data_IF_086732835031
#
_entry.id   IF_086732835031
#
_cell.length_a   1.000
_cell.length_b   1.000
_cell.length_c   1.000
_cell.angle_alpha   90.00
_cell.angle_beta   90.00
_cell.angle_gamma   90.00
#
_symmetry.space_group_name_H-M   'P 1'
#
loop_
_entity.id
_entity.type
_entity.pdbx_description
1 polymer ?
#
# COMPACT_ATOMS: atom_id res chain seq x y z
N UNK A 1 17.99 9.52 12.47
CA UNK A 1 17.02 9.42 13.35
C UNK A 1 15.70 8.28 13.09
N UNK A 2 16.22 7.58 13.87
CA UNK A 2 15.38 6.56 13.31
C UNK A 2 13.91 6.47 13.69
N UNK A 3 13.27 6.04 12.38
CA UNK A 3 11.65 6.24 12.63
C UNK A 3 11.08 4.92 13.54
N UNK A 4 10.45 5.44 14.08
CA UNK A 4 9.37 4.33 15.03
C UNK A 4 8.90 3.15 14.27
N UNK A 5 9.47 1.98 13.74
CA UNK A 5 8.49 0.73 12.94
C UNK A 5 7.93 0.45 12.88
N UNK A 6 6.80 1.30 13.58
CA UNK A 6 5.00 0.97 14.24
C UNK A 6 4.43 2.57 14.00
N UNK A 7 3.24 3.04 13.25
CA UNK A 7 2.47 4.21 13.63
C UNK A 7 0.99 3.67 13.94
N UNK A 8 0.58 4.00 14.68
CA UNK A 8 -0.68 3.98 14.87
C UNK A 8 -1.32 5.23 15.05
N UNK A 9 -2.34 5.33 14.39
CA UNK A 9 -3.18 6.50 14.20
C UNK A 9 -4.54 6.38 14.69
N UNK A 10 -5.10 6.97 15.52
CA UNK A 10 -6.87 6.76 15.97
C UNK A 10 -7.29 8.20 15.87
N UNK A 11 -8.62 7.92 14.83
CA UNK A 11 -9.59 8.98 14.82
C UNK A 11 -11.14 8.01 14.70
N UNK A 12 -11.81 7.92 15.40
CA UNK A 12 -13.10 7.67 15.43
C UNK A 12 -13.85 8.71 14.68
N UNK A 13 -14.75 8.14 13.67
CA UNK A 13 -16.09 9.04 13.38
C UNK A 13 -16.65 8.11 13.73
N UNK A 14 -18.12 8.38 13.98
CA UNK A 14 -19.37 7.21 14.44
C UNK A 14 -19.92 6.70 12.99
N UNK A 15 -19.63 6.09 11.97
CA UNK A 15 -20.24 6.12 10.72
C UNK A 15 -19.82 4.68 9.92
N UNK A 16 -18.65 4.58 10.75
CA UNK A 16 -17.45 3.49 10.27
C UNK A 16 -16.71 3.07 10.93
N UNK A 17 -16.76 2.24 11.76
CA UNK A 17 -15.41 1.87 12.60
C UNK A 17 -14.14 0.81 11.50
N UNK A 18 -13.07 1.50 11.56
CA UNK A 18 -11.81 0.90 11.15
C UNK A 18 -10.63 0.84 11.61
N UNK A 19 -10.50 -0.30 12.22
CA UNK A 19 -8.90 0.04 12.67
C UNK A 19 -8.09 -0.32 11.65
N UNK A 20 -6.62 -0.30 11.64
CA UNK A 20 -5.67 0.05 10.94
C UNK A 20 -4.29 -0.27 11.83
N UNK A 21 -3.36 -0.93 11.22
CA UNK A 21 -1.89 -0.48 11.91
C UNK A 21 -0.75 -0.76 10.14
N UNK A 22 0.14 0.14 10.76
CA UNK A 22 1.11 -0.54 9.55
C UNK A 22 2.60 -0.56 10.46
N UNK A 23 3.31 -1.26 9.34
CA UNK A 23 4.66 -1.26 10.11
C UNK A 23 5.52 -1.87 9.00
N UNK A 24 6.76 -1.48 8.90
CA UNK A 24 8.39 -1.57 8.16
C UNK A 24 8.87 -2.13 8.94
N UNK A 25 9.69 -3.08 8.34
CA UNK A 25 11.52 -3.34 8.31
C UNK A 25 12.31 -3.22 7.38
N UNK A 26 13.57 -2.77 7.65
CA UNK A 26 14.41 -2.31 7.17
C UNK A 26 15.32 -3.80 6.15
N UNK A 27 14.89 -4.60 6.87
CA UNK A 27 15.74 -6.20 6.19
C UNK A 27 17.06 -5.64 6.33
N UNK A 28 17.83 -6.30 5.61
CA UNK A 28 19.30 -6.15 5.47
C UNK A 28 19.43 -4.97 4.16
N UNK A 29 18.94 -3.95 4.40
CA UNK A 29 19.26 -2.99 3.44
C UNK A 29 19.95 -1.91 4.06
N UNK A 30 20.91 -1.51 3.33
CA UNK A 30 21.55 -0.14 4.35
C UNK A 30 20.23 1.22 4.35
N UNK A 31 19.17 1.41 3.26
CA UNK A 31 18.53 2.71 3.25
C UNK A 31 16.51 1.69 3.44
N UNK A 32 15.79 2.53 3.57
CA UNK A 32 14.41 2.47 3.45
C UNK A 32 13.85 2.78 2.39
N UNK A 33 13.58 1.77 1.23
CA UNK A 33 13.21 1.99 -0.02
C UNK A 33 11.65 2.28 -0.09
N UNK A 34 11.16 1.55 0.85
CA UNK A 34 9.17 1.37 0.80
C UNK A 34 8.99 2.78 1.65
N UNK A 35 7.76 3.36 1.45
CA UNK A 35 7.18 4.66 2.20
C UNK A 35 5.59 4.20 1.88
N UNK A 36 4.55 4.79 2.82
CA UNK A 36 3.60 4.14 3.44
C UNK A 36 2.82 5.61 3.70
N UNK A 37 1.64 6.16 3.36
CA UNK A 37 0.62 7.41 4.21
C UNK A 37 -0.34 7.18 4.29
N UNK A 38 -1.10 7.44 5.06
CA UNK A 38 -2.86 7.18 5.19
C UNK A 38 -3.54 8.79 5.57
N UNK A 39 -4.42 8.62 5.05
CA UNK A 39 -5.54 9.33 5.06
C UNK A 39 -6.62 9.53 5.94
N UNK A 40 -6.76 9.74 7.48
CA UNK A 40 -7.32 9.37 8.65
C UNK A 40 -8.30 7.69 8.21
N UNK A 41 -9.06 7.32 8.12
CA UNK A 41 -9.11 5.72 8.30
C UNK A 41 -10.11 5.17 6.42
N UNK A 42 -9.52 6.24 5.79
CA UNK A 42 -10.40 6.53 4.12
C UNK A 42 -9.20 5.79 3.17
N UNK A 43 -7.91 6.23 3.37
CA UNK A 43 -7.12 6.33 2.53
C UNK A 43 -5.87 5.83 2.68
N UNK A 44 -5.22 4.51 1.88
CA UNK A 44 -3.94 4.39 2.50
C UNK A 44 -2.94 4.15 1.14
N UNK A 45 -1.89 4.40 1.30
CA UNK A 45 -1.01 4.60 0.34
C UNK A 45 0.00 3.58 0.48
N UNK A 46 0.80 2.59 -0.27
CA UNK A 46 2.28 2.42 -0.23
C UNK A 46 2.75 2.15 -1.22
N UNK A 47 4.15 2.54 -1.19
CA UNK A 47 5.02 2.74 -2.51
C UNK A 47 6.10 1.71 -2.12
N UNK A 48 6.76 0.69 -2.99
CA UNK A 48 8.24 0.17 -2.84
C UNK A 48 9.21 1.04 -4.17
N UNK A 49 10.59 1.75 -3.27
CA UNK A 49 10.86 1.92 -4.71
C UNK A 49 11.65 0.70 -5.23
N UNK A 50 11.90 1.24 -6.47
CA UNK A 50 12.71 0.48 -7.33
C UNK A 50 14.17 -0.01 -7.15
N UNK A 51 14.43 -1.16 -6.43
CA UNK A 51 16.08 -1.65 -6.43
C UNK A 51 17.00 -1.29 -7.35
N UNK A 52 16.36 -1.79 -8.53
CA UNK A 52 17.37 -1.60 -9.99
C UNK A 52 17.80 0.04 -9.53
N UNK A 53 17.16 1.31 -9.68
CA UNK A 53 17.57 2.61 -9.89
C UNK A 53 17.72 3.63 -8.42
N UNK A 54 18.69 3.97 -8.30
CA UNK A 54 19.37 4.89 -7.64
C UNK A 54 18.18 5.54 -6.86
N UNK A 55 17.78 6.47 -5.71
CA UNK A 55 17.18 7.07 -5.13
C UNK A 55 15.49 6.68 -5.08
N UNK A 56 15.31 5.13 -4.48
CA UNK A 56 14.01 4.62 -4.42
C UNK A 56 13.16 4.96 -3.28
N UNK A 57 14.12 5.48 -2.04
CA UNK A 57 13.45 6.39 -1.26
C UNK A 57 12.37 7.25 -1.72
N UNK A 58 13.37 8.18 -2.09
CA UNK A 58 12.76 9.40 -2.88
C UNK A 58 11.78 9.77 -3.87
N UNK A 59 11.87 8.22 -4.70
CA UNK A 59 10.85 7.95 -5.62
C UNK A 59 9.26 7.40 -4.43
N UNK A 60 9.78 6.77 -3.51
CA UNK A 60 8.33 5.85 -2.85
C UNK A 60 7.71 6.86 -2.23
N UNK A 61 8.57 7.75 -1.65
CA UNK A 61 8.37 8.96 -0.38
C UNK A 61 7.35 10.14 -1.30
N UNK A 62 7.83 10.63 -2.65
CA UNK A 62 7.34 11.51 -3.67
C UNK A 62 6.08 10.87 -4.25
N UNK A 63 5.77 9.59 -4.60
CA UNK A 63 5.00 8.88 -5.25
C UNK A 63 3.37 9.02 -3.98
N UNK A 64 4.11 8.60 -2.62
CA UNK A 64 2.39 8.73 -1.27
C UNK A 64 2.46 10.10 -1.38
N UNK A 65 2.83 11.11 -1.40
CA UNK A 65 2.80 12.07 -0.78
C UNK A 65 1.95 12.90 -1.92
N UNK A 66 2.64 12.67 -3.17
CA UNK A 66 1.28 13.16 -4.16
C UNK A 66 0.08 12.41 -4.29
N UNK A 67 0.08 10.96 -4.49
CA UNK A 67 -1.22 10.38 -4.61
C UNK A 67 -1.69 10.87 -3.45
N UNK A 68 -1.36 10.58 -2.25
CA UNK A 68 -2.16 11.25 -0.97
C UNK A 68 -2.72 12.60 -1.11
N UNK A 69 -1.83 13.62 -1.48
CA UNK A 69 -2.36 14.89 -1.82
C UNK A 69 -3.70 14.95 -3.09
N UNK A 70 -3.59 13.99 -4.44
CA UNK A 70 -4.50 13.57 -5.21
C UNK A 70 -5.90 13.54 -4.36
N UNK A 71 -5.51 12.30 -3.35
CA UNK A 71 -6.75 11.80 -3.21
C UNK A 71 -7.09 12.82 -1.85
N UNK A 72 -6.83 13.82 -1.32
CA UNK A 72 -7.25 14.73 -0.67
C UNK A 72 -7.56 15.88 -1.21
N UNK A 73 -7.78 15.56 -2.61
CA UNK A 73 -8.27 17.12 -3.14
C UNK A 73 -9.59 16.74 -3.97
N UNK A 74 -9.01 15.47 -5.04
CA UNK A 74 -10.38 14.77 -5.33
C UNK A 74 -11.46 14.24 -4.29
N UNK A 75 -11.38 14.08 -3.29
CA UNK A 75 -12.60 13.82 -2.33
C UNK A 75 -13.44 14.31 -2.25
N UNK A 76 -12.77 16.26 -1.99
CA UNK A 76 -13.86 17.15 -2.31
C UNK A 76 -14.72 17.62 -3.17
N UNK A 77 -14.63 16.89 -4.88
CA UNK A 77 -14.44 16.97 -5.56
C UNK A 77 -16.93 16.85 -5.55
N UNK A 78 -17.39 17.09 -5.83
CA UNK A 78 -18.79 17.01 -5.58
C UNK A 78 -19.04 15.42 -6.47
N UNK A 79 -18.53 15.45 -7.37
CA UNK A 79 -18.58 14.15 -8.48
C UNK A 79 -18.11 13.01 -7.83
N UNK A 80 -16.90 13.16 -6.71
CA UNK A 80 -15.78 11.87 -6.53
C UNK A 80 -16.92 10.63 -5.99
N UNK A 81 -18.17 10.41 -5.36
CA UNK A 81 -18.76 9.53 -5.06
C UNK A 81 -19.22 8.41 -6.52
N UNK A 82 -19.24 9.22 -7.82
CA UNK A 82 -19.75 8.79 -8.73
C UNK A 82 -19.02 7.76 -9.78
N UNK A 83 -17.47 8.12 -10.10
CA UNK A 83 -16.58 7.62 -10.39
C UNK A 83 -15.21 7.07 -9.98
N UNK A 84 -15.58 6.55 -8.85
CA UNK A 84 -13.56 6.24 -8.01
C UNK A 84 -12.38 5.79 -8.99
N UNK A 85 -13.06 5.10 -10.39
CA UNK A 85 -12.17 4.65 -10.80
C UNK A 85 -11.21 5.41 -12.00
N UNK A 86 -12.28 6.44 -12.49
CA UNK A 86 -11.63 7.84 -13.06
C UNK A 86 -10.56 8.44 -12.32
N UNK A 87 -11.40 8.44 -11.25
CA UNK A 87 -10.41 9.73 -9.78
C UNK A 87 -9.24 8.35 -9.46
N UNK A 88 -9.01 7.90 -9.40
CA UNK A 88 -8.30 6.43 -9.21
C UNK A 88 -7.25 6.82 -10.31
N UNK A 89 -7.82 6.84 -11.79
CA UNK A 89 -6.59 6.99 -12.81
C UNK A 89 -5.96 8.69 -12.79
N UNK A 90 -6.67 9.73 -12.47
CA UNK A 90 -5.77 11.06 -12.11
C UNK A 90 -5.32 10.71 -10.60
N UNK A 91 -5.40 10.50 -9.90
CA UNK A 91 -4.41 9.98 -8.89
C UNK A 91 -2.87 9.28 -9.50
N UNK A 92 -2.82 8.10 -10.18
CA UNK A 92 -1.91 7.36 -11.41
C UNK A 92 -1.48 8.51 -11.97
N UNK A 93 -2.02 9.12 -12.64
CA UNK A 93 -1.33 10.18 -13.61
C UNK A 93 -0.67 11.41 -13.09
N UNK A 94 -0.86 11.75 -11.91
CA UNK A 94 -0.34 12.87 -11.38
C UNK A 94 0.53 12.48 -11.10
N UNK A 95 0.58 11.33 -9.96
CA UNK A 95 1.91 10.65 -9.60
C UNK A 95 2.62 10.49 -10.39
N UNK A 96 2.42 9.96 -11.41
CA UNK A 96 3.43 9.32 -12.39
C UNK A 96 4.24 10.71 -12.78
N UNK A 97 3.39 11.54 -13.42
CA UNK A 97 4.30 12.68 -13.80
C UNK A 97 4.72 13.54 -13.30
N UNK A 98 4.18 13.30 -11.69
CA UNK A 98 5.46 14.21 -10.50
C UNK A 98 6.87 13.05 -10.32
N UNK A 99 6.95 11.97 -10.03
CA UNK A 99 8.02 11.19 -10.34
C UNK A 99 8.90 11.14 -11.36
N UNK A 100 8.29 11.33 -12.70
CA UNK A 100 8.73 11.51 -13.91
C UNK A 100 9.46 12.54 -13.95
N UNK A 101 9.13 13.59 -13.70
CA UNK A 101 9.41 15.04 -13.59
C UNK A 101 10.50 15.59 -12.85
N UNK A 102 11.03 14.81 -11.29
CA UNK A 102 11.50 14.83 -10.36
C UNK A 102 12.80 14.46 -11.00
N UNK A 103 13.11 13.23 -12.34
CA UNK A 103 13.94 12.66 -12.94
C UNK A 103 14.81 13.48 -13.96
N UNK A 104 14.23 14.94 -14.21
CA UNK A 104 15.00 15.88 -14.45
C UNK A 104 15.45 16.84 -13.87
N UNK A 105 15.57 17.12 -12.58
CA UNK A 105 16.60 17.75 -10.94
C UNK A 105 17.43 17.10 -11.27
N UNK A 106 18.59 18.12 -10.57
CA UNK A 106 19.82 17.79 -10.46
C UNK A 106 20.31 16.62 -9.45
N UNK A 107 20.66 15.98 -9.44
CA UNK A 107 21.02 14.55 -8.72
C UNK A 107 20.15 13.56 -8.65
N UNK A 108 18.90 13.55 -9.76
CA UNK A 108 18.30 12.47 -9.88
C UNK A 108 18.37 11.87 -11.33
N UNK A 109 19.17 12.11 -12.07
CA UNK A 109 19.26 11.96 -13.48
C UNK A 109 19.28 10.49 -13.94
N UNK A 110 19.84 9.92 -12.52
CA UNK A 110 20.07 8.23 -12.94
C UNK A 110 18.97 7.79 -12.95
N UNK A 111 17.57 8.32 -12.62
CA UNK A 111 16.25 7.51 -12.70
C UNK A 111 15.45 7.93 -11.16
N UNK A 112 14.19 7.29 -11.53
CA UNK A 112 13.70 7.33 -10.10
C UNK A 112 11.99 6.99 -10.54
N UNK A 113 11.91 5.69 -10.43
CA UNK A 113 10.70 4.50 -10.02
C UNK A 113 10.18 4.10 -8.81
N UNK A 114 8.75 3.90 -9.16
CA UNK A 114 8.66 3.09 -7.27
C UNK A 114 7.07 2.16 -8.18
N UNK A 115 6.81 1.30 -7.27
CA UNK A 115 5.27 0.80 -7.33
C UNK A 115 4.83 1.57 -6.51
N UNK A 116 3.29 1.84 -7.08
CA UNK A 116 2.25 2.27 -5.92
C UNK A 116 1.05 1.24 -6.35
N UNK A 117 0.25 1.58 -4.74
CA UNK A 117 -0.98 0.65 -4.52
C UNK A 117 -1.34 2.08 -3.44
N UNK A 118 -2.63 2.02 -4.10
CA UNK A 118 -3.49 2.95 -3.37
C UNK A 118 -5.06 2.57 -3.16
N UNK A 119 -5.46 2.31 -1.69
CA UNK A 119 -6.43 1.85 -1.28
C UNK A 119 -7.60 3.10 -0.89
N UNK A 120 -8.82 3.06 -1.20
CA UNK A 120 -9.65 3.90 -0.64
C UNK A 120 -10.65 2.84 0.22
N UNK A 121 -11.33 3.21 1.54
CA UNK A 121 -12.14 2.57 2.05
C UNK A 121 -13.55 3.90 2.14
N UNK A 122 -14.67 3.08 1.79
CA UNK A 122 -15.80 3.58 2.29
C UNK A 122 -16.52 2.64 3.06
N UNK A 123 -17.85 3.38 3.07
CA UNK A 123 -18.92 2.66 4.02
C UNK A 123 -18.80 1.10 3.98
N UNK A 124 -19.07 0.42 2.65
CA UNK A 124 -19.39 -0.98 2.39
C UNK A 124 -18.56 -1.27 1.23
N UNK A 125 -17.98 -0.78 0.74
CA UNK A 125 -16.73 -0.86 0.01
C UNK A 125 -15.52 -0.81 0.05
N UNK A 126 -14.19 -1.39 -0.58
CA UNK A 126 -13.41 -0.64 -1.12
C UNK A 126 -12.70 -0.70 -2.20
N UNK A 127 -11.94 0.31 -2.57
CA UNK A 127 -11.17 0.40 -4.16
C UNK A 127 -10.06 0.36 -4.21
N UNK A 128 -8.91 -0.54 -5.22
CA UNK A 128 -7.74 -0.52 -5.64
C UNK A 128 -7.13 -0.07 -6.49
N UNK A 129 -6.12 0.92 -6.67
CA UNK A 129 -5.18 1.16 -7.63
C UNK A 129 -3.94 0.83 -7.55
N UNK A 130 -3.78 0.23 -8.58
CA UNK A 130 -2.43 -0.49 -8.21
C UNK A 130 -1.19 -0.51 -9.76
N UNK A 131 0.01 -0.58 -9.61
CA UNK A 131 1.06 -0.30 -10.46
C UNK A 131 2.19 -1.19 -9.72
N UNK A 132 3.14 -2.05 -10.08
CA UNK A 132 4.02 -2.44 -9.52
C UNK A 132 3.85 -4.06 -8.98
N UNK A 133 4.43 -4.60 -8.46
CA UNK A 133 4.59 -6.16 -7.53
C UNK A 133 4.20 -5.97 -6.29
N UNK A 134 3.65 -4.74 -5.56
CA UNK A 134 3.38 -4.80 -3.89
C UNK A 134 1.47 -5.35 -4.21
N UNK A 135 1.83 -6.08 -3.00
CA UNK A 135 0.36 -7.38 -3.19
C UNK A 135 -0.67 -6.96 -2.08
N UNK A 136 -2.16 -6.67 -2.84
CA UNK A 136 -3.27 -6.52 -1.81
C UNK A 136 -4.31 -7.78 -2.04
N UNK A 137 -4.45 -8.03 -0.17
CA UNK A 137 -5.43 -9.20 -0.21
C UNK A 137 -6.40 -8.75 0.42
N UNK A 138 -7.93 -9.56 0.54
CA UNK A 138 -8.91 -9.79 1.01
C UNK A 138 -8.79 -11.18 2.20
N UNK A 139 -8.66 -10.86 3.47
CA UNK A 139 -9.30 -11.97 4.68
C UNK A 139 -10.77 -11.67 4.84
N UNK A 140 -11.26 -13.12 4.72
CA UNK A 140 -12.71 -13.05 4.98
C UNK A 140 -13.35 -14.67 4.93
N UNK A 141 -13.55 -14.92 6.68
CA UNK A 141 -14.11 -15.97 6.49
C UNK A 141 -13.38 -17.19 6.26
N UNK A 142 -11.93 -16.91 6.93
CA UNK A 142 -10.82 -17.95 7.37
C UNK A 142 -10.36 -17.88 5.79
N UNK A 143 -10.73 -17.33 5.00
CA UNK A 143 -10.06 -17.45 3.76
C UNK A 143 -9.33 -15.92 3.32
N UNK A 144 -8.29 -16.55 2.47
CA UNK A 144 -7.51 -15.51 2.03
C UNK A 144 -7.29 -15.36 0.59
N UNK A 145 -8.11 -14.37 -0.43
CA UNK A 145 -7.67 -13.58 -1.45
C UNK A 145 -6.78 -12.63 -1.63
N UNK A 146 -5.72 -13.04 -3.32
CA UNK A 146 -5.39 -11.69 -3.54
C UNK A 146 -5.96 -10.98 -4.44
N UNK A 147 -5.72 -9.72 -4.74
CA UNK A 147 -6.76 -8.22 -5.40
C UNK A 147 -6.27 -8.11 -5.99
N UNK A 148 -4.94 -8.14 -6.08
CA UNK A 148 -3.57 -7.50 -7.03
C UNK A 148 -2.93 -8.25 -7.98
N UNK A 149 -2.78 -8.07 -9.37
CA UNK A 149 -1.24 -9.17 -10.19
C UNK A 149 -0.18 -8.23 -10.02
N UNK A 150 0.81 -8.98 -10.02
CA UNK A 150 1.89 -8.68 -9.87
C UNK A 150 2.10 -7.86 -11.60
N UNK A 151 3.11 -6.96 -11.66
CA UNK A 151 3.19 -6.42 -12.91
C UNK A 151 4.98 -6.81 -13.22
N UNK A 152 5.23 -7.78 -13.43
CA UNK A 152 6.26 -8.26 -13.08
C UNK A 152 6.62 -9.43 -14.73
N UNK A 153 8.10 -9.77 -15.39
CA UNK A 153 7.87 -10.77 -16.33
C UNK A 153 7.76 -12.31 -15.58
N UNK A 154 7.85 -13.05 -16.32
CA UNK A 154 8.46 -14.18 -15.59
C UNK A 154 9.63 -14.35 -14.95
N UNK A 155 10.28 -13.80 -14.75
CA UNK A 155 12.35 -12.90 -14.48
C UNK A 155 11.79 -12.58 -13.35
N UNK A 156 10.98 -12.20 -12.84
CA UNK A 156 10.59 -10.58 -11.91
C UNK A 156 10.85 -9.35 -12.05
N UNK A 157 11.23 -9.06 -13.06
CA UNK A 157 11.41 -7.91 -13.79
C UNK A 157 9.95 -7.38 -13.52
N UNK A 158 9.95 -5.39 -13.26
CA UNK A 158 8.80 -4.63 -13.17
C UNK A 158 8.16 -4.63 -14.82
N UNK A 159 7.10 -4.65 -15.42
CA UNK A 159 6.62 -4.17 -16.70
C UNK A 159 6.10 -2.89 -16.19
N UNK A 160 5.39 -2.50 -15.32
CA UNK A 160 4.61 -1.14 -14.93
C UNK A 160 5.46 -0.79 -13.50
N UNK A 161 5.89 0.68 -13.53
CA UNK A 161 5.92 1.31 -12.64
C UNK A 161 5.97 2.86 -12.44
N UNK A 162 5.61 3.42 -11.14
CA UNK A 162 5.09 5.19 -11.23
C UNK A 162 6.93 5.54 -11.74
N UNK A 163 6.98 6.98 -12.87
CA UNK A 163 8.22 7.42 -13.16
C UNK A 163 8.94 6.85 -14.36
N UNK A 164 8.35 5.08 -15.02
CA UNK A 164 9.35 4.80 -15.60
C UNK A 164 8.83 5.54 -17.06
N UNK A 165 8.15 5.93 -17.51
CA UNK A 165 7.38 7.03 -18.63
C UNK A 165 6.58 8.06 -18.39
N UNK A 166 6.98 8.70 -19.24
CA UNK A 166 5.76 10.24 -18.87
C UNK A 166 4.46 9.63 -19.11
N UNK A 167 3.99 8.93 -19.77
CA UNK A 167 2.31 8.55 -20.12
C UNK A 167 2.30 7.60 -20.28
N UNK A 168 1.22 6.65 -20.59
CA UNK A 168 0.70 5.52 -20.47
C UNK A 168 0.66 4.55 -19.52
N UNK A 169 1.15 4.85 -18.19
CA UNK A 169 0.95 4.05 -16.76
C UNK A 169 -0.79 3.76 -16.46
N UNK A 170 -1.16 2.87 -16.78
CA UNK A 170 -2.41 2.32 -16.85
C UNK A 170 -2.40 1.35 -15.29
N UNK A 171 -3.01 1.98 -14.30
CA UNK A 171 -2.95 1.17 -12.85
C UNK A 171 -4.23 -0.04 -12.97
N UNK A 172 -3.80 -1.13 -12.59
CA UNK A 172 -5.19 -1.89 -12.26
C UNK A 172 -5.89 -1.19 -11.24
N UNK A 173 -7.14 -1.70 -11.53
CA UNK A 173 -8.04 -1.14 -11.15
C UNK A 173 -9.21 -2.46 -10.57
N UNK A 174 -9.56 -2.30 -8.66
CA UNK A 174 -9.95 -3.46 -8.10
C UNK A 174 -10.70 -3.12 -7.10
N UNK A 175 -11.96 -3.09 -6.92
CA UNK A 175 -13.33 -2.62 -6.11
C UNK A 175 -14.38 -4.04 -5.54
N UNK A 176 -14.57 -3.86 -4.46
CA UNK A 176 -15.72 -4.78 -3.60
C UNK A 176 -16.01 -4.57 -2.72
N UNK A 177 -16.90 -5.66 -1.89
CA UNK A 177 -17.74 -5.12 -0.77
C UNK A 177 -16.39 -5.30 0.11
N UNK A 178 -16.54 -4.16 1.23
CA UNK A 178 -15.92 -4.45 2.31
C UNK A 178 -16.74 -4.85 3.74
N UNK A 179 -16.94 -6.11 4.14
CA UNK A 179 -17.67 -6.59 5.36
C UNK A 179 -17.25 -6.15 6.64
N UNK A 180 -17.80 -6.33 7.60
CA UNK A 180 -17.38 -6.86 9.14
C UNK A 180 -16.56 -8.12 8.95
N UNK A 181 -15.73 -7.64 10.46
CA UNK A 181 -15.06 -8.59 9.99
C UNK A 181 -13.50 -9.32 9.41
N UNK A 182 -13.98 -8.43 7.87
CA UNK A 182 -13.17 -8.83 6.42
C UNK A 182 -11.99 -7.82 7.38
N UNK A 183 -10.56 -8.57 6.69
CA UNK A 183 -9.06 -7.82 6.91
C UNK A 183 -8.87 -7.65 5.06
N UNK A 184 -8.30 -6.24 5.01
CA UNK A 184 -7.71 -5.43 4.23
C UNK A 184 -6.10 -5.92 4.40
N UNK A 185 -5.35 -6.65 4.02
CA UNK A 185 -3.43 -6.13 4.02
C UNK A 185 -3.28 -5.97 2.72
N UNK A 186 -2.02 -5.08 3.23
CA UNK A 186 -1.38 -4.48 1.97
C UNK A 186 -0.29 -4.72 1.90
N UNK A 187 0.95 -5.51 1.21
CA UNK A 187 2.38 -5.65 1.71
C UNK A 187 2.86 -5.20 0.42
N UNK A 188 4.24 -4.69 0.69
CA UNK A 188 5.43 -4.92 -0.29
C UNK A 188 5.57 -6.19 -0.60
N UNK A 189 6.73 -6.20 -2.20
CA UNK A 189 7.26 -7.55 -2.42
C UNK A 189 7.76 -8.26 -1.29
N UNK A 190 8.90 -7.27 -0.67
CA UNK A 190 9.64 -7.94 0.67
C UNK A 190 8.82 -8.85 1.64
N UNK A 191 7.40 -8.51 2.03
CA UNK A 191 6.82 -9.25 2.45
C UNK A 191 5.91 -10.31 2.05
N UNK A 192 5.28 -9.51 0.94
CA UNK A 192 4.61 -10.54 0.64
C UNK A 192 4.76 -11.95 -0.39
N UNK A 193 5.76 -11.88 -0.69
CA UNK A 193 6.74 -12.91 -1.59
C UNK A 193 7.48 -14.16 -0.52
N UNK A 194 7.21 -13.37 0.64
CA UNK A 194 7.84 -14.50 1.50
C UNK A 194 7.11 -15.09 2.29
N UNK A 195 5.85 -14.86 2.17
CA UNK A 195 4.38 -15.14 3.49
C UNK A 195 3.63 -16.54 2.49
N UNK A 196 3.60 -17.12 2.96
CA UNK A 196 2.36 -18.43 2.09
C UNK A 196 0.72 -17.78 3.05
N UNK A 197 -0.24 -18.21 2.10
CA UNK A 197 -1.45 -17.98 2.28
C UNK A 197 -1.88 -18.35 3.66
N UNK A 198 -1.13 -19.40 4.23
CA UNK A 198 -1.64 -20.07 5.44
C UNK A 198 -0.71 -18.98 7.08
N UNK A 199 0.47 -18.79 6.64
CA UNK A 199 1.06 -17.35 7.37
C UNK A 199 -0.33 -16.06 7.63
N UNK A 200 -0.27 -15.94 6.58
CA UNK A 200 -1.19 -14.76 6.52
C UNK A 200 -2.74 -14.75 6.83
N UNK A 201 -3.40 -16.15 6.80
CA UNK A 201 -4.69 -16.29 7.79
C UNK A 201 -4.41 -17.05 9.16
N UNK A 202 -3.35 -17.76 9.59
CA UNK A 202 -2.83 -17.76 10.55
C UNK A 202 -2.56 -16.11 11.66
N UNK A 203 -2.01 -15.49 11.24
CA UNK A 203 -1.86 -13.93 11.40
C UNK A 203 -2.74 -13.17 11.57
N UNK A 204 -4.04 -12.88 10.38
CA UNK A 204 -4.80 -11.84 10.72
C UNK A 204 -5.83 -12.38 11.29
N UNK A 205 -5.77 -14.14 11.72
CA UNK A 205 -7.35 -14.52 12.53
C UNK A 205 -7.28 -14.12 13.88
N UNK A 206 -5.68 -13.23 14.20
CA UNK A 206 -5.70 -12.49 15.29
C UNK A 206 -6.25 -11.25 15.66
N UNK A 207 -6.24 -10.67 14.52
CA UNK A 207 -6.70 -9.26 14.49
C UNK A 207 -8.32 -9.13 14.79
N UNK A 208 -8.03 -8.37 16.32
CA UNK A 208 -9.18 -8.51 17.13
C UNK A 208 -9.95 -6.80 16.92
N UNK A 209 -10.56 -6.44 17.86
CA UNK A 209 -11.14 -4.81 17.73
C UNK A 209 -10.59 -3.79 18.15
N UNK A 210 -8.86 -3.67 18.55
CA UNK A 210 -8.45 -2.53 18.71
C UNK A 210 -6.96 -2.86 18.03
N UNK A 211 -6.46 -1.52 18.00
CA UNK A 211 -5.31 -1.29 17.25
C UNK A 211 -3.83 -1.69 17.78
N UNK A 212 -3.45 -2.25 18.97
CA UNK A 212 -2.40 -2.95 19.68
C UNK A 212 -2.64 -4.42 18.68
N UNK A 213 -3.72 -4.95 18.65
CA UNK A 213 -3.90 -6.41 18.29
C UNK A 213 -3.64 -6.18 16.43
N UNK A 214 -3.93 -5.53 15.76
CA UNK A 214 -3.56 -5.04 14.62
C UNK A 214 -2.31 -4.68 14.42
N UNK A 215 -1.65 -4.19 15.29
CA UNK A 215 -0.21 -3.71 15.52
C UNK A 215 0.47 -4.87 15.92
N UNK A 216 0.45 -6.08 16.67
CA UNK A 216 0.86 -7.15 17.15
C UNK A 216 1.00 -8.22 15.42
N UNK A 217 0.13 -7.65 15.36
CA UNK A 217 -0.68 -8.82 13.67
C UNK A 217 0.73 -8.44 12.63
N UNK A 218 0.53 -6.98 12.55
CA UNK A 218 1.14 -6.74 11.24
C UNK A 218 2.65 -6.71 11.96
N UNK A 219 2.99 -6.36 12.81
CA UNK A 219 4.86 -6.64 13.20
C UNK A 219 5.48 -7.96 12.84
N UNK A 220 3.94 -9.18 13.51
CA UNK A 220 4.40 -10.16 13.47
C UNK A 220 4.78 -10.82 12.14
N UNK A 221 3.83 -10.12 11.36
CA UNK A 221 3.70 -11.42 9.57
C UNK A 221 4.99 -10.02 8.78
N UNK A 222 5.54 -9.06 8.85
CA UNK A 222 7.37 -9.10 9.06
C UNK A 222 7.89 -10.15 9.43
N UNK A 223 8.09 -10.26 10.61
CA UNK A 223 9.06 -10.52 11.59
C UNK A 223 9.29 -12.42 10.68
N UNK A 224 7.73 -12.55 9.90
CA UNK A 224 7.65 -14.07 9.63
C UNK A 224 8.23 -14.16 8.18
N UNK A 225 8.23 -12.57 7.33
CA UNK A 225 8.82 -12.51 6.41
C UNK A 225 10.09 -13.12 6.32
N UNK A 226 10.32 -11.89 7.42
CA UNK A 226 11.90 -11.95 7.83
C UNK A 226 12.43 -13.50 7.73
N UNK A 227 11.96 -14.34 8.96
CA UNK A 227 12.35 -15.27 8.94
C UNK A 227 12.37 -16.65 8.01
N UNK A 228 11.52 -16.27 7.40
CA UNK A 228 11.26 -16.66 6.29
C UNK A 228 12.06 -16.66 5.01
N UNK A 229 13.27 -16.11 4.94
CA UNK A 229 13.89 -15.56 4.16
C UNK A 229 14.41 -13.97 3.40
N UNK A 230 13.75 -13.25 4.04
CA UNK A 230 13.26 -11.77 3.23
C UNK A 230 14.68 -10.77 4.24
N UNK A 231 15.04 -10.21 2.84
CA UNK A 231 16.38 -9.82 3.34
C UNK A 231 16.31 -8.21 2.47
N UNK A 232 15.15 -7.38 1.90
CA UNK A 232 14.39 -6.36 1.32
C UNK A 232 13.86 -5.64 2.75
N UNK A 233 13.41 -4.32 2.29
CA UNK A 233 12.51 -3.73 2.82
C UNK A 233 11.22 -4.35 2.79
N UNK A 234 10.67 -4.60 3.85
CA UNK A 234 9.36 -5.11 3.91
C UNK A 234 8.10 -4.32 5.15
N UNK A 235 7.11 -4.21 4.24
CA UNK A 235 6.22 -2.89 4.71
C UNK A 235 4.87 -4.07 4.38
N UNK A 236 4.06 -3.58 5.27
CA UNK A 236 2.72 -4.30 5.96
C UNK A 236 1.33 -2.96 6.20
N UNK A 237 0.44 -2.93 5.53
CA UNK A 237 -0.41 -2.41 6.78
C UNK A 237 -1.75 -3.03 6.66
N UNK A 238 -2.12 -3.30 7.70
CA UNK A 238 -3.52 -4.48 8.33
C UNK A 238 -4.91 -3.27 8.07
N UNK A 239 -5.81 -3.48 7.40
CA UNK A 239 -7.19 -2.61 8.26
C UNK A 239 -8.36 -3.35 8.10
N UNK A 240 -8.96 -3.72 9.41
CA UNK A 240 -9.81 -4.03 9.53
C UNK A 240 -11.37 -3.17 10.03
N UNK A 241 -12.31 -3.83 9.32
CA UNK A 241 -13.68 -3.33 9.78
C UNK A 241 -14.50 -3.60 10.73
N UNK A 242 -14.69 -3.03 11.28
CA UNK A 242 -15.71 -3.20 12.61
C UNK A 242 -16.96 -3.18 12.56
N UNK A 243 -17.48 -4.33 13.37
CA UNK A 243 -19.09 -3.59 13.64
C UNK A 243 -19.36 -2.20 14.56
N UNK A 244 -20.31 -1.24 13.84
CA UNK A 244 -20.48 0.04 14.45
C UNK A 244 -21.30 -0.70 15.94
N UNK A 245 -21.03 -0.06 17.14
CA UNK A 245 -22.05 -0.15 18.08
C UNK A 245 -23.33 0.76 18.19
#
# INVERSE_FOLDING_TARGET
>A
MRFPDTYTIRRQTPRDSVIFAAAQLLGAQDTQEDYFLNFNDECFVLSDGVSSMPNGEAAAKLACETALWGYKHIRQHPYYWLDKKLFMKRIFRSTNLAVWQKQREKGFEEGLATTLMVLMVGAKNYWIGHAGNSSAWLYRNREITKLTHDDTTANGVLTKAVGFKRLGLLPEFKSGVFEVDDVLLLTSDGAGEYLTAKDMIDCLSTVGSTNEEATRAVTGLLRLAESNGSKENSSAIIIKRLLNP
#
